data_IF_968509893793
#
_entry.id   IF_968509893793
#
_cell.length_a   1.000
_cell.length_b   1.000
_cell.length_c   1.000
_cell.angle_alpha   90.00
_cell.angle_beta   90.00
_cell.angle_gamma   90.00
#
_symmetry.space_group_name_H-M   'P 1'
#
loop_
_entity.id
_entity.type
_entity.pdbx_description
1 polymer ?
#
# COMPACT_ATOMS: atom_id res chain seq x y z
N UNK A 1 -8.86 -15.86 12.58
CA UNK A 1 -8.17 -16.43 11.52
C UNK A 1 -7.40 -16.22 10.42
N UNK A 2 -6.44 -15.95 9.96
CA UNK A 2 -5.76 -15.42 9.06
C UNK A 2 -6.63 -15.21 7.94
N UNK A 3 -6.40 -13.56 7.26
CA UNK A 3 -6.70 -13.38 5.86
C UNK A 3 -6.16 -13.30 4.99
N UNK A 4 -5.64 -13.56 3.52
CA UNK A 4 -5.60 -13.07 2.76
C UNK A 4 -6.17 -11.79 2.00
N UNK A 5 -5.40 -10.52 2.15
CA UNK A 5 -6.16 -9.40 1.07
C UNK A 5 -5.16 -8.91 0.26
N UNK A 6 -6.21 -9.43 -0.82
CA UNK A 6 -6.01 -9.29 -2.89
C UNK A 6 -5.61 -7.89 -2.97
N UNK A 7 -3.96 -7.69 -3.57
CA UNK A 7 -3.85 -6.16 -3.80
C UNK A 7 -4.35 -6.34 -5.36
N UNK A 8 -5.28 -5.35 -5.80
CA UNK A 8 -5.87 -4.74 -6.78
C UNK A 8 -4.88 -3.38 -6.99
N UNK A 9 -4.40 -3.80 -8.45
CA UNK A 9 -3.08 -2.58 -9.11
C UNK A 9 -3.39 -2.41 -10.60
N UNK A 10 -4.75 -2.25 -10.60
CA UNK A 10 -5.09 -1.76 -12.42
C UNK A 10 -3.90 -2.90 -13.42
N UNK A 11 -3.49 -1.96 -14.22
CA UNK A 11 -2.97 -2.55 -15.71
C UNK A 11 -1.46 -3.47 -15.02
N UNK A 12 -1.52 -3.12 -13.88
CA UNK A 12 0.05 -3.84 -13.40
C UNK A 12 0.34 -5.30 -13.29
N UNK A 13 1.35 -5.58 -13.64
CA UNK A 13 1.54 -7.00 -14.47
C UNK A 13 1.23 -7.71 -12.52
N UNK A 14 1.78 -7.18 -12.02
CA UNK A 14 1.65 -7.18 -10.42
C UNK A 14 -0.11 -8.13 -9.83
N UNK A 15 -0.78 -6.88 -10.04
CA UNK A 15 -2.33 -6.68 -10.21
C UNK A 15 -3.18 -8.27 -10.12
N UNK A 16 -3.68 -8.42 -8.79
CA UNK A 16 -4.17 -10.12 -8.76
C UNK A 16 -3.17 -10.69 -8.27
N UNK A 17 -1.72 -10.77 -8.14
CA UNK A 17 -0.92 -11.92 -8.62
C UNK A 17 -0.56 -11.68 -7.00
N UNK A 18 -0.66 -10.40 -5.96
CA UNK A 18 0.14 -10.42 -4.44
C UNK A 18 -1.07 -10.37 -3.74
N UNK A 19 -1.17 -10.67 -2.54
CA UNK A 19 -1.63 -10.32 -1.26
C UNK A 19 -0.98 -9.97 0.01
N UNK A 20 -1.63 -9.12 1.01
CA UNK A 20 -1.02 -8.70 2.15
C UNK A 20 -1.69 -10.26 2.74
N UNK A 21 -0.98 -11.22 4.01
CA UNK A 21 -1.07 -11.65 4.66
C UNK A 21 -1.27 -10.95 6.32
N UNK A 22 -2.66 -11.12 6.82
CA UNK A 22 -2.99 -10.63 8.12
C UNK A 22 -2.91 -11.64 8.73
N UNK A 23 -2.80 -12.14 10.18
CA UNK A 23 -2.78 -12.97 11.21
C UNK A 23 -3.61 -12.43 12.20
N UNK A 24 -4.74 -13.15 12.79
CA UNK A 24 -5.39 -12.72 13.88
C UNK A 24 -4.76 -11.53 14.96
N UNK A 25 -3.43 -12.03 15.67
CA UNK A 25 -2.95 -11.06 16.31
C UNK A 25 -2.10 -9.84 16.30
N UNK A 26 -2.48 -9.74 14.52
CA UNK A 26 -2.15 -7.77 14.12
C UNK A 26 -3.46 -7.52 14.39
N UNK A 27 -4.48 -8.15 14.60
CA UNK A 27 -5.87 -7.40 14.75
C UNK A 27 -6.43 -6.48 16.39
N UNK A 28 -6.76 -5.77 16.04
CA UNK A 28 -7.16 -4.38 15.17
C UNK A 28 -6.32 -3.99 14.53
N UNK A 29 -6.41 -3.86 12.86
CA UNK A 29 -5.61 -3.18 12.27
C UNK A 29 -6.23 -2.23 11.23
N UNK A 30 -6.37 -1.00 10.28
CA UNK A 30 -6.39 -0.51 9.53
C UNK A 30 -5.65 -0.49 8.36
N UNK A 31 -6.11 -0.99 7.25
CA UNK A 31 -5.52 -1.18 5.85
C UNK A 31 -6.54 -0.53 4.89
N UNK A 32 -5.87 0.63 4.68
CA UNK A 32 -6.36 1.60 3.15
C UNK A 32 -5.44 1.31 2.07
N UNK A 33 -5.68 1.31 0.80
CA UNK A 33 -5.59 1.60 -0.75
C UNK A 33 -5.51 3.01 -0.83
N UNK A 34 -4.59 3.35 -1.91
CA UNK A 34 -4.73 4.71 -2.40
C UNK A 34 -4.13 4.34 -4.30
N UNK A 35 -5.21 4.70 -4.94
CA UNK A 35 -4.40 4.30 -6.77
C UNK A 35 -4.32 5.77 -7.51
N UNK A 36 -4.01 5.58 -7.99
CA UNK A 36 -4.00 6.91 -9.70
C UNK A 36 -4.28 6.47 -10.54
N UNK A 37 -4.38 4.80 -10.95
CA UNK A 37 -4.69 4.41 -11.91
C UNK A 37 -5.54 3.60 -12.04
N UNK A 38 -6.48 3.25 -10.83
CA UNK A 38 -7.80 2.82 -10.73
C UNK A 38 -8.70 3.77 -10.17
N UNK A 39 -9.80 3.60 -10.95
CA UNK A 39 -11.08 4.13 -10.88
C UNK A 39 -11.18 5.64 -11.00
N UNK A 40 -12.48 6.65 -11.04
CA UNK A 40 -12.00 8.26 -11.29
C UNK A 40 -11.46 9.15 -10.21
N UNK A 41 -11.07 8.32 -9.28
CA UNK A 41 -10.73 9.65 -8.53
C UNK A 41 -9.69 10.36 -8.81
N UNK A 42 -9.68 11.86 -8.78
CA UNK A 42 -8.51 12.59 -8.84
C UNK A 42 -7.41 12.43 -7.71
N UNK A 43 -6.28 11.44 -8.20
CA UNK A 43 -4.84 11.20 -7.67
C UNK A 43 -4.04 12.33 -8.88
N UNK A 44 -3.10 12.73 -8.18
CA UNK A 44 -1.90 13.54 -8.34
C UNK A 44 -0.90 12.18 -8.64
N UNK A 45 -1.12 11.36 -8.22
CA UNK A 45 0.31 10.53 -8.12
C UNK A 45 -0.26 9.69 -9.20
N UNK A 46 0.89 8.80 -9.43
CA UNK A 46 1.34 7.39 -10.76
C UNK A 46 0.86 5.94 -10.25
N UNK A 47 0.91 5.73 -8.77
CA UNK A 47 0.98 4.55 -7.82
C UNK A 47 -0.19 3.60 -8.61
N UNK A 48 0.18 2.41 -9.08
CA UNK A 48 -0.96 1.90 -8.74
C UNK A 48 -2.06 1.40 -7.70
N UNK A 49 -0.97 0.74 -6.84
CA UNK A 49 -1.90 0.51 -5.71
C UNK A 49 -0.56 1.34 -4.47
N UNK A 50 -1.25 1.70 -3.92
CA UNK A 50 -0.27 2.30 -2.05
C UNK A 50 -1.28 2.18 -1.30
N UNK A 51 -0.81 0.71 -0.68
CA UNK A 51 -1.31 0.32 0.65
C UNK A 51 -0.45 0.26 1.98
N UNK A 52 -1.25 0.92 2.68
CA UNK A 52 -0.86 1.37 4.06
C UNK A 52 -1.65 0.12 5.39
N UNK A 53 -0.98 -0.29 5.82
CA UNK A 53 -0.90 -1.18 7.03
C UNK A 53 -1.09 -0.07 8.56
N UNK A 54 -2.09 0.22 9.20
CA UNK A 54 -1.64 1.92 10.16
C UNK A 54 -2.54 0.72 11.25
N UNK A 55 -2.06 1.11 12.83
CA UNK A 55 -3.16 0.81 13.98
C UNK A 55 -4.54 1.64 14.09
N UNK A 56 -4.72 2.24 12.99
CA UNK A 56 -6.16 2.96 12.66
C UNK A 56 -6.56 2.61 11.53
N UNK A 57 -7.69 2.96 10.69
CA UNK A 57 -7.97 2.60 9.41
C UNK A 57 -7.99 4.35 8.95
N UNK A 58 -8.58 4.90 10.01
CA UNK A 58 -8.10 6.68 9.36
C UNK A 58 -7.05 7.40 8.90
N UNK A 59 -5.83 6.56 10.08
CA UNK A 59 -4.66 6.89 9.47
C UNK A 59 -4.18 6.07 8.12
N UNK A 60 -4.35 4.88 8.35
CA UNK A 60 -4.19 4.34 6.85
C UNK A 60 -4.65 4.87 5.65
N UNK A 61 -5.33 4.72 5.83
CA UNK A 61 -6.19 6.51 4.38
C UNK A 61 -5.80 7.42 4.59
N UNK A 62 -5.82 8.17 5.49
CA UNK A 62 -4.70 9.46 5.13
C UNK A 62 -3.55 9.79 4.70
N UNK A 63 -2.73 8.18 5.37
CA UNK A 63 -1.52 7.62 4.76
C UNK A 63 -1.50 7.39 3.55
N UNK A 64 -2.27 6.72 3.00
CA UNK A 64 -2.29 5.85 1.96
C UNK A 64 -2.38 7.14 0.64
N UNK A 65 -3.50 8.00 1.03
CA UNK A 65 -3.56 9.11 -0.17
C UNK A 65 -2.32 10.08 0.09
N UNK A 66 -1.58 10.33 1.32
CA UNK A 66 -0.67 11.10 1.34
C UNK A 66 1.29 10.52 0.17
N UNK A 67 1.15 9.10 0.57
CA UNK A 67 2.13 8.63 0.17
C UNK A 67 1.87 8.13 -1.01
N UNK A 68 0.56 7.89 -1.71
CA UNK A 68 0.73 7.54 -3.16
C UNK A 68 0.03 8.73 -4.46
N UNK A 69 -0.15 10.21 -3.67
CA UNK A 69 0.29 11.16 -4.27
C UNK A 69 2.31 11.73 -4.52
N UNK A 70 2.45 11.06 -3.82
CA UNK A 70 3.84 11.46 -3.96
C UNK A 70 4.84 10.85 -4.83
N UNK A 71 4.05 9.02 -4.89
CA UNK A 71 4.42 8.62 -6.29
C UNK A 71 4.46 8.66 -7.74
N UNK A 72 5.24 9.78 -8.03
CA UNK A 72 4.95 9.70 -9.67
C UNK A 72 5.81 8.83 -10.50
N UNK A 73 6.94 8.52 -10.10
CA UNK A 73 7.57 7.36 -10.67
C UNK A 73 8.05 6.19 -10.24
N UNK A 74 8.81 4.90 -10.55
CA UNK A 74 9.15 4.07 -9.85
C UNK A 74 10.71 4.39 -8.87
N UNK A 75 11.42 5.43 -9.14
CA UNK A 75 12.63 6.00 -8.33
C UNK A 75 11.99 6.69 -7.36
N UNK A 76 10.43 7.38 -7.25
CA UNK A 76 10.36 7.83 -5.99
C UNK A 76 10.00 6.61 -4.56
N UNK A 77 10.01 5.48 -5.25
CA UNK A 77 9.69 4.13 -4.21
C UNK A 77 10.63 4.52 -2.90
N UNK A 78 12.02 4.63 -2.65
CA UNK A 78 12.64 4.42 -1.74
C UNK A 78 12.58 5.97 -0.78
N UNK A 79 12.32 6.97 -1.50
CA UNK A 79 11.71 8.27 -0.72
C UNK A 79 10.66 8.24 0.02
N UNK A 80 8.99 7.85 -0.87
CA UNK A 80 8.50 7.06 -0.12
C UNK A 80 7.69 6.47 0.83
N UNK A 81 8.72 5.22 0.80
CA UNK A 81 8.96 3.96 2.00
C UNK A 81 9.41 4.93 3.47
N UNK A 82 10.62 5.82 2.81
CA UNK A 82 11.60 6.69 4.02
C UNK A 82 10.29 7.28 4.70
N UNK A 83 9.13 8.05 3.61
CA UNK A 83 8.55 8.91 4.16
C UNK A 83 7.15 8.36 4.95
N UNK A 84 6.74 7.16 5.21
CA UNK A 84 6.04 6.49 6.07
C UNK A 84 6.77 5.82 6.60
N UNK A 85 7.41 5.12 6.63
CA UNK A 85 8.02 4.96 7.57
C UNK A 85 8.60 5.64 9.06
N UNK A 86 8.64 6.84 9.27
CA UNK A 86 8.93 7.91 10.11
C UNK A 86 7.74 8.23 10.53
N UNK A 87 6.52 7.59 10.26
CA UNK A 87 5.21 7.79 10.98
C UNK A 87 4.48 7.26 11.98
N UNK A 88 4.62 7.69 13.02
CA UNK A 88 4.52 6.91 14.36
C UNK A 88 2.57 6.52 13.77
N UNK A 89 3.00 4.76 14.35
CA UNK A 89 1.10 4.44 13.77
C UNK A 89 0.96 3.53 12.62
N UNK A 90 2.01 3.56 11.65
CA UNK A 90 2.02 3.20 10.56
C UNK A 90 2.86 1.77 10.65
N UNK A 91 2.34 0.28 10.28
CA UNK A 91 2.81 -0.74 10.44
C UNK A 91 3.38 -1.04 9.88
N UNK A 92 3.02 -0.59 7.91
CA UNK A 92 3.82 -1.26 6.95
C UNK A 92 3.15 -0.32 5.98
N UNK A 93 3.84 -0.70 4.77
CA UNK A 93 3.35 -0.40 3.39
C UNK A 93 3.70 -1.55 2.14
N UNK A 94 2.98 -1.17 1.32
CA UNK A 94 3.30 -1.95 -0.07
C UNK A 94 3.00 -0.81 -1.26
N UNK A 95 3.45 -0.65 -1.97
CA UNK A 95 3.40 0.45 -3.24
C UNK A 95 3.75 -0.24 -4.61
N UNK A 96 3.10 -0.29 -5.22
CA UNK A 96 3.01 -0.74 -6.48
C UNK A 96 2.64 -0.03 -7.85
N UNK A 97 4.12 0.50 -8.78
CA UNK A 97 3.81 1.27 -9.81
C UNK A 97 4.63 0.35 -11.13
N UNK A 98 3.61 0.15 -12.08
CA UNK A 98 4.17 -0.58 -13.20
C UNK A 98 4.23 -1.93 -12.87
N UNK A 99 6.13 -2.46 -12.98
CA UNK A 99 6.19 -3.57 -13.04
C UNK A 99 7.00 -3.76 -11.72
N UNK A 100 6.93 -2.77 -10.63
CA UNK A 100 8.01 -2.07 -9.54
C UNK A 100 6.51 -2.83 -8.32
N UNK A 101 7.18 -3.45 -7.26
CA UNK A 101 7.08 -3.39 -5.91
C UNK A 101 7.91 -3.08 -4.86
N UNK A 102 7.78 -2.08 -3.96
CA UNK A 102 8.27 -1.83 -2.51
C UNK A 102 7.57 -2.07 -1.81
N UNK A 103 8.03 -2.82 -0.65
CA UNK A 103 7.00 -3.18 1.13
C UNK A 103 8.12 -2.50 1.48
N UNK A 104 7.57 -2.24 2.93
CA UNK A 104 8.12 -1.78 4.31
C UNK A 104 7.18 -1.99 5.32
N UNK A 105 8.19 -2.62 6.62
CA UNK A 105 7.29 -2.56 7.43
C UNK A 105 7.10 -3.88 8.15
N UNK A 106 5.90 -4.28 8.94
CA UNK A 106 5.46 -5.66 9.43
C UNK A 106 4.50 -6.64 8.28
N UNK A 107 5.30 -6.45 7.33
CA UNK A 107 4.14 -6.51 5.99
C UNK A 107 4.95 -8.31 5.62
N UNK A 108 4.03 -9.24 5.29
CA UNK A 108 3.97 -10.34 4.94
C UNK A 108 3.06 -10.73 3.51
N UNK A 109 3.61 -10.39 2.34
CA UNK A 109 3.09 -10.81 0.82
C UNK A 109 3.08 -12.46 0.68
N UNK A 110 2.67 -12.88 0.24
CA UNK A 110 1.64 -14.12 -0.71
C UNK A 110 1.78 -13.86 -1.45
N UNK A 111 1.50 -15.01 -2.32
CA UNK A 111 1.23 -15.20 -3.86
C UNK A 111 -0.51 -15.96 -3.70
N UNK A 112 -1.64 -14.94 -4.66
CA UNK A 112 -2.86 -14.80 -4.51
C UNK A 112 -2.96 -16.49 -5.19
#
# INVERSE_FOLDING_TARGET
>A
QPRRIGIYAGQSPLSQKVALMVTPEQTPVGICTSSGTVGHSLSFGMSDATVIVARSAALADAVATAAGNRVKTPDDLESVTGFVSGLNGVLGAVIIIGDKLAAWGDIQLVQM
#
